data_IF_519754914633
#
_entry.id   IF_519754914633
#
_cell.length_a   1.000
_cell.length_b   1.000
_cell.length_c   1.000
_cell.angle_alpha   90.00
_cell.angle_beta   90.00
_cell.angle_gamma   90.00
#
_symmetry.space_group_name_H-M   'P 1'
#
loop_
_entity.id
_entity.type
_entity.pdbx_description
1 polymer ?
#
# COMPACT_ATOMS: atom_id res chain seq x y z
N UNK A 1 -5.13 1.14 -24.91
CA UNK A 1 -4.44 -0.16 -23.59
C UNK A 1 -3.88 1.03 -22.97
N UNK A 2 -4.40 0.43 -21.37
CA UNK A 2 -3.62 1.08 -20.34
C UNK A 2 -2.35 1.21 -19.90
N UNK A 3 -1.40 2.07 -19.85
CA UNK A 3 -0.22 1.74 -19.63
C UNK A 3 -0.19 1.43 -18.23
N UNK A 4 0.34 -0.01 -17.71
CA UNK A 4 0.84 -0.22 -16.22
C UNK A 4 2.20 0.15 -15.58
N UNK A 5 2.19 1.19 -14.63
CA UNK A 5 3.39 1.66 -14.76
C UNK A 5 4.27 0.49 -13.03
N UNK A 6 4.92 0.25 -13.04
CA UNK A 6 5.74 -0.13 -11.61
C UNK A 6 6.97 0.25 -11.42
N UNK A 7 7.25 0.75 -9.96
CA UNK A 7 8.47 1.47 -9.26
C UNK A 7 8.78 0.19 -8.52
N UNK A 8 10.22 -0.36 -8.66
CA UNK A 8 10.47 -0.99 -7.88
C UNK A 8 11.38 -0.29 -7.47
N UNK A 9 12.40 -1.03 -5.58
CA UNK A 9 12.85 -0.19 -4.90
C UNK A 9 13.80 -1.08 -4.38
N UNK A 10 15.58 -0.80 -4.27
CA UNK A 10 16.33 -1.47 -3.54
C UNK A 10 16.05 -1.78 -2.06
N UNK A 11 16.91 -2.63 -1.76
CA UNK A 11 16.37 -3.42 -0.22
C UNK A 11 16.35 -2.19 0.88
N UNK A 12 17.45 -0.83 0.83
CA UNK A 12 17.68 0.42 1.73
C UNK A 12 16.06 1.14 1.64
N UNK A 13 15.82 1.00 0.49
CA UNK A 13 14.61 1.99 0.51
C UNK A 13 13.10 1.26 1.07
N UNK A 14 13.20 -0.21 0.79
CA UNK A 14 11.94 -0.69 0.61
C UNK A 14 11.26 -0.55 2.11
N UNK A 15 12.05 -0.32 3.34
CA UNK A 15 11.50 -0.03 5.16
C UNK A 15 10.92 0.94 4.67
N UNK A 16 11.60 2.18 4.44
CA UNK A 16 11.67 3.69 3.99
C UNK A 16 9.68 3.80 3.86
N UNK A 17 10.07 3.11 2.30
CA UNK A 17 8.52 3.16 1.51
C UNK A 17 7.36 2.29 2.32
N UNK A 18 7.55 1.21 3.13
CA UNK A 18 6.64 0.53 3.94
C UNK A 18 6.26 0.96 5.06
N UNK A 19 6.99 2.38 5.41
CA UNK A 19 6.56 3.15 6.83
C UNK A 19 6.09 4.15 6.18
N UNK A 20 6.21 4.86 5.08
CA UNK A 20 5.45 5.73 4.53
C UNK A 20 4.09 5.41 4.05
N UNK A 21 4.20 4.10 3.64
CA UNK A 21 2.39 3.58 3.32
C UNK A 21 1.92 3.16 4.78
N UNK A 22 2.32 3.16 5.73
CA UNK A 22 1.68 2.86 6.95
C UNK A 22 1.67 1.35 7.23
N UNK A 23 2.64 0.63 6.65
CA UNK A 23 3.37 -0.57 6.57
C UNK A 23 4.96 -0.53 7.43
N UNK A 24 4.38 -1.93 8.26
CA UNK A 24 5.81 -2.37 9.15
C UNK A 24 6.30 -3.73 9.18
N UNK A 25 7.71 -4.52 8.75
CA UNK A 25 8.07 -5.76 8.91
C UNK A 25 7.81 -6.33 10.56
N UNK A 26 7.12 -7.78 10.69
CA UNK A 26 7.29 -8.52 11.97
C UNK A 26 8.49 -9.13 11.95
N UNK A 27 8.49 -9.61 12.92
CA UNK A 27 10.16 -10.30 13.64
C UNK A 27 10.47 -11.50 12.67
N UNK A 28 9.27 -11.95 11.65
CA UNK A 28 9.68 -12.78 10.74
C UNK A 28 9.78 -13.11 9.28
N UNK A 29 9.50 -11.03 9.10
CA UNK A 29 9.84 -11.12 7.42
C UNK A 29 8.49 -10.54 6.45
N UNK A 30 7.74 -10.64 7.10
CA UNK A 30 6.72 -10.38 6.89
C UNK A 30 5.79 -8.87 6.71
N UNK A 31 5.54 -8.52 5.55
CA UNK A 31 4.67 -7.41 5.21
C UNK A 31 3.50 -6.99 6.50
N UNK A 32 3.34 -6.36 7.95
CA UNK A 32 2.35 -6.16 8.50
C UNK A 32 1.46 -4.65 8.67
N UNK A 33 0.42 -4.87 8.48
CA UNK A 33 -0.25 -2.97 8.98
C UNK A 33 0.37 -2.95 10.08
N UNK A 34 0.85 -1.71 10.38
CA UNK A 34 1.46 -0.57 11.37
C UNK A 34 0.24 -0.39 12.41
N UNK A 35 -1.08 -0.31 11.95
CA UNK A 35 -1.88 0.13 13.21
C UNK A 35 -2.21 -0.96 14.06
N UNK A 36 -2.64 -2.39 13.41
CA UNK A 36 -2.96 -3.99 14.06
C UNK A 36 -2.23 -4.68 13.49
N UNK A 37 -0.87 -5.11 13.48
CA UNK A 37 -0.20 -5.65 13.09
C UNK A 37 -0.73 -7.20 12.02
N UNK A 38 -1.93 -7.21 11.19
CA UNK A 38 -2.25 -7.67 10.09
C UNK A 38 -1.39 -8.09 9.49
N UNK A 39 -0.91 -9.10 8.96
CA UNK A 39 -0.37 -9.67 7.34
C UNK A 39 -0.96 -8.80 6.08
N UNK A 40 0.16 -7.63 5.62
CA UNK A 40 -0.58 -7.78 4.33
C UNK A 40 -0.29 -8.80 2.87
N UNK A 41 -1.51 -9.29 2.82
CA UNK A 41 -1.91 -10.63 1.60
C UNK A 41 -1.83 -9.72 0.29
N UNK A 42 -1.14 -10.82 -0.49
CA UNK A 42 -0.86 -10.95 -1.87
C UNK A 42 -2.91 -10.98 -2.56
N UNK A 43 -2.51 -10.76 -3.68
CA UNK A 43 -4.33 -11.03 -4.44
C UNK A 43 -4.72 -12.18 -4.62
N UNK A 44 -3.47 -13.45 -3.95
CA UNK A 44 -3.99 -15.07 -4.36
C UNK A 44 -4.36 -15.24 -2.51
N UNK A 45 -3.88 -14.16 -1.64
CA UNK A 45 -4.90 -14.13 -0.01
C UNK A 45 -3.31 -14.91 0.27
N UNK A 46 -2.03 -14.91 0.35
CA UNK A 46 -1.10 -14.92 1.23
C UNK A 46 -0.46 -13.92 1.70
N UNK A 47 0.71 -14.15 2.84
CA UNK A 47 1.22 -13.62 3.19
C UNK A 47 2.73 -12.53 2.92
N UNK A 48 2.69 -11.57 2.58
CA UNK A 48 3.74 -10.90 1.67
C UNK A 48 5.09 -10.99 2.51
N UNK A 49 6.32 -11.92 2.41
CA UNK A 49 7.56 -11.79 3.07
C UNK A 49 7.76 -10.36 1.92
N UNK A 50 9.10 -9.44 2.86
CA UNK A 50 9.72 -8.55 2.61
C UNK A 50 10.61 -8.53 1.26
N UNK A 51 11.29 -9.54 1.12
CA UNK A 51 12.23 -10.01 0.12
C UNK A 51 11.53 -10.46 -1.24
N UNK A 52 10.29 -10.43 -1.39
CA UNK A 52 9.64 -11.26 -2.29
C UNK A 52 8.56 -9.81 -2.30
N UNK A 53 8.82 -8.73 -2.41
CA UNK A 53 7.71 -7.28 -2.49
C UNK A 53 8.90 -6.94 -3.74
N UNK A 54 8.26 -6.69 -4.69
CA UNK A 54 8.62 -6.08 -5.91
C UNK A 54 8.15 -4.73 -6.40
N UNK A 55 7.37 -4.26 -5.26
CA UNK A 55 6.70 -2.81 -5.52
C UNK A 55 5.00 -2.32 -5.12
N UNK A 56 4.89 -1.41 -5.49
CA UNK A 56 3.57 -0.83 -5.29
C UNK A 56 2.98 -0.25 -7.01
N UNK A 57 1.82 -0.57 -6.77
CA UNK A 57 1.20 -0.05 -8.18
C UNK A 57 0.01 1.15 -8.04
N UNK A 58 0.61 1.86 -9.61
CA UNK A 58 -0.65 2.68 -9.57
C UNK A 58 -1.76 2.85 -9.10
N UNK A 59 -2.27 3.72 -7.95
CA UNK A 59 -3.78 3.30 -7.64
C UNK A 59 -3.62 3.12 -5.89
N UNK A 60 -2.60 2.54 -5.24
CA UNK A 60 -2.55 1.73 -4.39
C UNK A 60 -2.48 3.17 -3.25
N UNK A 61 -1.63 4.40 -3.92
CA UNK A 61 -1.55 5.84 -3.15
C UNK A 61 -2.61 6.71 -3.39
N UNK A 62 -3.60 7.46 -2.39
CA UNK A 62 -4.01 8.91 -3.03
C UNK A 62 -3.63 9.85 -2.75
N UNK A 63 -3.19 10.87 -3.37
CA UNK A 63 -2.35 12.38 -3.52
C UNK A 63 -3.63 12.69 -3.29
N UNK A 64 -3.92 13.54 -2.45
CA UNK A 64 -4.99 14.59 -2.30
C UNK A 64 -4.66 15.81 -1.96
N UNK A 65 -4.87 17.06 -2.43
CA UNK A 65 -4.47 18.45 -1.84
C UNK A 65 -5.19 18.62 -0.52
N UNK A 66 -4.32 19.57 0.57
CA UNK A 66 -4.88 19.47 1.98
C UNK A 66 -6.21 20.42 2.15
N UNK A 67 -6.46 20.73 0.77
CA UNK A 67 -8.26 21.37 0.96
C UNK A 67 -9.29 20.54 1.43
N UNK A 68 -10.47 20.92 1.68
CA UNK A 68 -11.44 19.74 2.38
C UNK A 68 -12.23 19.64 1.37
N UNK A 69 -12.37 20.29 -0.07
CA UNK A 69 -12.90 19.33 -1.13
C UNK A 69 -12.11 17.66 -1.44
N UNK A 70 -10.53 18.17 -1.19
CA UNK A 70 -9.55 17.15 -1.60
C UNK A 70 -9.82 15.98 -0.75
N UNK A 71 -9.61 16.40 0.68
CA UNK A 71 -9.95 15.70 1.87
C UNK A 71 -11.08 14.40 1.33
N UNK A 72 -12.12 15.36 1.18
CA UNK A 72 -14.06 14.48 0.92
C UNK A 72 -13.63 13.51 -0.16
N UNK A 73 -13.40 14.11 -1.33
CA UNK A 73 -12.82 12.88 -2.47
C UNK A 73 -11.71 11.82 -2.02
N UNK A 74 -11.24 12.07 -1.21
CA UNK A 74 -9.80 11.07 -0.83
C UNK A 74 -11.41 10.12 0.18
N UNK A 75 -11.39 10.89 1.26
CA UNK A 75 -12.66 9.89 2.13
C UNK A 75 -14.05 9.13 1.29
N UNK A 76 -14.56 9.66 0.36
CA UNK A 76 -15.70 8.48 -0.32
C UNK A 76 -14.71 7.98 -1.39
N UNK A 77 -13.57 7.59 -1.76
CA UNK A 77 -13.16 6.78 -2.56
C UNK A 77 -12.68 5.69 -1.72
N UNK A 78 -11.99 5.85 -0.33
CA UNK A 78 -11.97 4.88 0.35
C UNK A 78 -12.89 4.57 0.73
N UNK A 79 -14.27 5.07 1.18
CA UNK A 79 -15.57 4.02 1.60
C UNK A 79 -15.98 3.39 0.27
N UNK A 80 -16.07 3.88 -0.69
CA UNK A 80 -17.18 3.34 -1.67
C UNK A 80 -16.72 2.13 -2.35
N UNK A 81 -16.06 1.03 -2.17
CA UNK A 81 -15.87 0.08 -2.26
C UNK A 81 -16.46 -1.26 -2.05
N UNK A 82 -18.04 -0.99 -1.69
CA UNK A 82 -19.04 -1.86 -1.98
C UNK A 82 -20.21 -1.26 -2.66
N UNK A 83 -20.24 -1.48 -4.09
CA UNK A 83 -21.20 -1.70 -4.51
C UNK A 83 -21.25 -2.23 -6.11
N UNK A 84 -21.45 -3.35 -6.55
CA UNK A 84 -21.36 -3.33 -8.21
C UNK A 84 -20.96 -4.82 -7.86
#
# INVERSE_FOLDING_TARGET
MKKISYVSFDSSSKEFILKSLGKNVDGEGFIVEASTNKHVLTQDGEPLHIDDWGGIRKGSEIFFKKDLPSVLDAVNQATGSSNG
#
